data_IF_841291387174
#
_entry.id   IF_841291387174
#
_cell.length_a   1.000
_cell.length_b   1.000
_cell.length_c   1.000
_cell.angle_alpha   90.00
_cell.angle_beta   90.00
_cell.angle_gamma   90.00
#
_symmetry.space_group_name_H-M   'P 1'
#
loop_
_entity.id
_entity.type
_entity.pdbx_description
1 polymer ?
#
# COMPACT_ATOMS: atom_id res chain seq x y z
N UNK A 1 38.67 -38.90 54.01
CA UNK A 1 38.37 -38.02 52.74
C UNK A 1 37.08 -38.74 52.37
N UNK A 2 35.81 -38.35 53.27
CA UNK A 2 34.26 -38.53 52.46
C UNK A 2 34.33 -38.12 51.62
N UNK A 3 33.66 -38.48 50.51
CA UNK A 3 32.85 -38.05 49.78
C UNK A 3 31.74 -37.60 49.31
N UNK A 4 31.03 -36.40 49.25
CA UNK A 4 30.04 -36.20 48.70
C UNK A 4 28.88 -36.21 47.54
N UNK A 5 28.10 -37.17 47.33
CA UNK A 5 26.91 -36.90 46.28
C UNK A 5 25.98 -35.49 46.48
N UNK A 6 26.44 -34.49 45.32
CA UNK A 6 25.63 -34.00 44.67
C UNK A 6 24.27 -34.09 44.59
N UNK A 7 23.01 -33.30 45.08
CA UNK A 7 21.54 -33.60 45.11
C UNK A 7 21.31 -32.34 43.43
N UNK A 8 20.87 -33.29 42.37
CA UNK A 8 20.69 -32.30 41.49
C UNK A 8 19.24 -32.38 41.64
N UNK A 9 18.67 -31.28 41.67
CA UNK A 9 17.16 -30.76 41.33
C UNK A 9 16.36 -30.72 40.03
N UNK A 10 15.33 -31.31 39.90
CA UNK A 10 14.64 -31.25 38.95
C UNK A 10 14.38 -30.31 38.18
N UNK A 11 14.16 -29.24 37.20
CA UNK A 11 13.55 -28.07 36.44
C UNK A 11 12.21 -28.70 36.34
N UNK A 12 11.17 -27.91 36.63
CA UNK A 12 10.35 -27.78 36.68
C UNK A 12 9.35 -28.45 34.56
N UNK A 13 9.05 -29.29 34.47
CA UNK A 13 8.51 -29.83 32.77
C UNK A 13 7.23 -28.62 32.82
N UNK A 14 7.14 -27.95 31.89
CA UNK A 14 5.89 -27.40 31.37
C UNK A 14 5.02 -28.15 30.68
N UNK A 15 3.97 -28.86 30.98
CA UNK A 15 3.18 -29.48 29.96
C UNK A 15 2.73 -28.53 28.51
N UNK A 16 2.63 -29.34 27.55
CA UNK A 16 2.21 -28.68 26.18
C UNK A 16 0.88 -28.32 26.45
N UNK A 17 0.36 -27.48 26.10
CA UNK A 17 -1.45 -27.44 26.19
C UNK A 17 -1.51 -27.16 24.68
N UNK A 18 -2.36 -28.34 24.50
CA UNK A 18 -3.15 -28.90 23.32
C UNK A 18 -4.37 -27.68 23.13
N UNK A 19 -4.14 -27.49 22.13
CA UNK A 19 -5.07 -26.48 21.66
C UNK A 19 -5.30 -27.13 20.23
N UNK A 20 -7.14 -27.92 20.07
CA UNK A 20 -7.97 -28.32 19.04
C UNK A 20 -7.94 -27.05 17.86
N UNK A 21 -7.29 -26.94 16.97
CA UNK A 21 -7.32 -26.18 15.57
C UNK A 21 -8.86 -26.92 15.24
N UNK A 22 -10.06 -26.39 15.08
CA UNK A 22 -11.68 -26.69 14.76
C UNK A 22 -11.09 -26.57 13.13
N UNK A 23 -11.14 -27.27 11.90
CA UNK A 23 -11.32 -26.92 10.83
C UNK A 23 -12.44 -26.41 10.20
N UNK A 24 -13.29 -25.42 10.16
CA UNK A 24 -14.72 -25.41 9.04
C UNK A 24 -14.51 -24.76 7.67
N UNK A 25 -14.69 -25.56 6.96
CA UNK A 25 -15.04 -25.94 5.37
C UNK A 25 -16.61 -26.86 5.51
N UNK A 26 -17.55 -26.07 5.29
CA UNK A 26 -18.56 -25.46 4.25
C UNK A 26 -19.51 -25.15 4.38
N UNK A 27 -20.20 -24.05 3.51
CA UNK A 27 -21.40 -24.08 2.80
C UNK A 27 -22.43 -23.29 3.53
N UNK A 28 -23.30 -22.74 2.91
CA UNK A 28 -24.64 -22.34 2.34
C UNK A 28 -24.41 -20.57 2.10
N UNK A 29 -25.14 -20.55 0.82
CA UNK A 29 -26.39 -19.18 -0.12
C UNK A 29 -25.33 -18.47 -0.92
N UNK A 30 -25.44 -18.51 -2.11
CA UNK A 30 -25.03 -17.67 -3.08
C UNK A 30 -25.44 -16.06 -2.57
N UNK A 31 -24.77 -15.19 -2.53
CA UNK A 31 -24.64 -13.70 -3.69
C UNK A 31 -23.03 -13.43 -3.15
N UNK A 32 -22.75 -13.75 -5.03
CA UNK A 32 -20.93 -12.97 -4.98
C UNK A 32 -21.25 -11.66 -5.30
N UNK A 33 -20.81 -11.42 -3.67
CA UNK A 33 -19.97 -10.08 -3.60
C UNK A 33 -18.44 -10.16 -3.94
N UNK A 34 -17.76 -9.66 -4.99
CA UNK A 34 -16.80 -9.58 -5.18
C UNK A 34 -15.80 -9.21 -3.60
N UNK A 35 -15.21 -10.41 -3.11
CA UNK A 35 -14.74 -10.38 -1.68
C UNK A 35 -13.36 -9.88 -2.36
N UNK A 36 -12.82 -8.86 -1.86
CA UNK A 36 -11.32 -8.54 -2.08
C UNK A 36 -10.48 -9.72 -1.33
N UNK A 37 -9.61 -10.01 -2.04
CA UNK A 37 -9.06 -11.42 -1.77
C UNK A 37 -7.39 -10.63 -1.12
N UNK A 38 -7.78 -10.20 0.25
CA UNK A 38 -6.89 -9.74 1.12
C UNK A 38 -6.17 -11.10 1.95
N UNK A 39 -5.45 -11.61 1.34
CA UNK A 39 -4.99 -13.13 2.10
C UNK A 39 -4.14 -12.01 3.50
N UNK A 40 -4.28 -12.61 4.82
CA UNK A 40 -4.41 -11.95 5.42
C UNK A 40 -2.75 -11.80 5.67
N UNK A 41 -2.18 -10.47 5.74
CA UNK A 41 -0.42 -10.51 5.78
C UNK A 41 -0.26 -10.95 7.15
N UNK A 42 1.24 -11.29 7.08
CA UNK A 42 1.83 -11.98 8.38
C UNK A 42 1.17 -10.62 9.21
N UNK A 43 0.54 -10.86 10.39
CA UNK A 43 0.52 -9.61 11.39
C UNK A 43 1.91 -10.05 12.43
N UNK A 44 2.60 -9.14 11.92
CA UNK A 44 3.52 -9.00 13.56
C UNK A 44 2.71 -7.88 14.15
N UNK A 45 2.78 -7.87 15.30
CA UNK A 45 1.78 -7.23 16.61
C UNK A 45 2.79 -6.44 17.49
N UNK A 46 2.97 -5.25 17.56
CA UNK A 46 3.72 -4.61 18.92
C UNK A 46 2.48 -4.16 19.93
N UNK A 47 2.76 -4.12 21.11
CA UNK A 47 1.84 -3.37 21.93
C UNK A 47 2.69 -1.94 21.70
N UNK A 48 1.74 -1.36 22.26
CA UNK A 48 2.62 0.63 22.80
C UNK A 48 3.57 0.47 23.61
N UNK A 49 3.41 -0.11 24.50
CA UNK A 49 4.86 -0.66 25.18
C UNK A 49 5.89 -1.00 24.69
N UNK A 50 6.31 -2.04 24.35
CA UNK A 50 6.70 -2.87 23.39
C UNK A 50 7.39 -1.96 22.10
N UNK A 51 6.62 -1.19 21.85
CA UNK A 51 7.58 -0.46 20.18
C UNK A 51 7.86 0.69 20.93
N UNK A 52 7.37 1.37 21.59
CA UNK A 52 8.21 2.77 22.62
C UNK A 52 9.50 1.65 22.70
N UNK A 53 9.80 1.00 24.16
CA UNK A 53 11.05 0.29 24.51
C UNK A 53 11.91 -0.10 23.17
N UNK A 54 11.34 -0.70 22.40
CA UNK A 54 12.27 -1.49 21.19
C UNK A 54 12.60 0.08 20.37
N UNK A 55 12.17 1.14 20.08
CA UNK A 55 12.51 1.67 19.72
C UNK A 55 13.61 3.16 20.44
N UNK A 56 13.23 3.04 22.00
CA UNK A 56 14.51 3.48 22.40
C UNK A 56 15.66 2.99 23.12
N UNK A 57 15.66 1.47 22.69
CA UNK A 57 16.57 0.47 22.15
C UNK A 57 17.50 0.76 21.24
N UNK A 58 17.11 0.64 20.41
CA UNK A 58 17.43 0.92 18.61
C UNK A 58 18.55 2.41 18.45
N UNK A 59 17.62 3.62 18.95
CA UNK A 59 18.10 4.75 19.20
C UNK A 59 19.78 4.84 19.23
N UNK A 60 20.16 3.83 20.48
CA UNK A 60 21.51 3.99 20.77
C UNK A 60 22.29 3.09 20.24
N UNK A 61 22.00 2.61 19.23
CA UNK A 61 22.56 1.21 18.05
C UNK A 61 22.78 1.87 16.95
N UNK A 62 23.71 1.46 16.09
CA UNK A 62 24.22 1.64 14.91
C UNK A 62 23.55 0.93 13.65
N UNK A 63 23.39 1.41 12.48
CA UNK A 63 23.10 1.03 11.63
C UNK A 63 22.93 -0.61 10.96
N UNK A 64 23.91 -0.99 11.02
CA UNK A 64 24.54 -2.50 11.00
C UNK A 64 23.72 -3.22 12.07
N UNK A 65 24.13 -2.45 13.08
CA UNK A 65 23.61 -3.34 14.27
C UNK A 65 21.87 -3.51 14.40
N UNK A 66 21.28 -2.24 14.14
CA UNK A 66 19.39 -2.16 13.77
C UNK A 66 19.39 -3.21 12.84
N UNK A 67 20.15 -3.20 11.61
CA UNK A 67 19.72 -4.26 10.32
C UNK A 67 20.19 -5.41 11.07
N UNK A 68 20.83 -5.78 11.75
CA UNK A 68 21.01 -7.29 12.13
C UNK A 68 19.99 -7.71 13.15
N UNK A 69 19.72 -6.58 13.93
CA UNK A 69 18.69 -6.90 14.66
C UNK A 69 17.12 -7.14 14.09
N UNK A 70 17.13 -6.61 12.87
CA UNK A 70 15.49 -6.64 12.14
C UNK A 70 15.75 -7.62 11.26
N UNK A 71 16.70 -8.48 11.18
CA UNK A 71 17.02 -9.74 10.41
C UNK A 71 16.58 -10.94 10.93
N UNK A 72 16.90 -11.08 12.90
CA UNK A 72 16.33 -11.73 13.60
C UNK A 72 14.88 -11.33 13.67
N UNK A 73 14.37 -10.33 13.82
CA UNK A 73 13.14 -10.16 14.49
C UNK A 73 11.84 -10.30 14.02
N UNK A 74 12.14 -9.81 12.35
CA UNK A 74 10.76 -10.01 11.59
C UNK A 74 11.07 -10.84 10.36
N UNK A 75 9.57 -11.92 10.77
CA UNK A 75 9.92 -12.64 9.16
C UNK A 75 9.25 -11.56 8.27
N UNK A 76 9.80 -12.39 7.32
CA UNK A 76 9.47 -12.18 5.70
C UNK A 76 9.69 -10.33 5.73
N UNK A 77 10.77 -10.36 6.28
CA UNK A 77 11.61 -8.68 5.84
C UNK A 77 12.27 -8.65 4.56
N UNK A 78 11.79 -7.57 3.88
CA UNK A 78 12.13 -6.89 2.92
C UNK A 78 12.48 -5.28 2.82
N UNK A 79 13.30 -4.65 1.47
CA UNK A 79 13.94 -3.65 1.29
C UNK A 79 12.67 -3.01 0.78
N UNK A 80 12.33 -2.06 0.59
CA UNK A 80 11.91 -1.18 -0.67
C UNK A 80 12.57 -0.12 -0.78
N UNK A 81 12.92 0.12 -2.03
CA UNK A 81 13.69 1.22 -2.54
C UNK A 81 13.43 1.67 -3.62
N UNK A 82 13.37 3.02 -4.06
CA UNK A 82 14.09 3.86 -5.45
C UNK A 82 14.91 4.22 -5.69
N UNK A 83 16.05 3.82 -5.23
CA UNK A 83 17.70 3.59 -5.23
C UNK A 83 18.02 5.19 -4.61
N UNK A 84 17.14 5.60 -4.09
CA UNK A 84 17.21 7.13 -3.47
C UNK A 84 19.05 7.14 -2.24
N UNK A 85 19.96 7.31 -2.11
CA UNK A 85 21.24 7.63 -1.38
C UNK A 85 20.73 6.38 -0.21
N UNK A 86 20.48 6.87 0.84
CA UNK A 86 19.71 6.03 2.03
C UNK A 86 19.32 4.34 1.64
N UNK A 87 18.60 4.16 0.82
CA UNK A 87 18.33 3.39 0.38
C UNK A 87 19.17 2.26 -0.37
N UNK A 88 20.11 2.84 -1.11
CA UNK A 88 21.63 2.38 -1.71
C UNK A 88 22.57 1.90 -0.37
N UNK A 89 22.75 2.72 0.39
CA UNK A 89 23.23 2.57 1.52
C UNK A 89 23.08 0.86 2.01
N UNK A 90 21.99 0.60 2.81
CA UNK A 90 20.94 0.00 3.75
C UNK A 90 21.34 -1.33 2.60
N UNK A 91 20.82 -1.46 1.20
CA UNK A 91 21.24 -2.62 0.48
C UNK A 91 22.84 -2.85 0.32
N UNK A 92 23.95 -2.06 0.01
CA UNK A 92 25.18 -2.84 0.36
C UNK A 92 25.21 -3.29 1.83
N UNK A 93 24.91 -2.29 3.15
CA UNK A 93 25.17 -3.14 4.09
C UNK A 93 24.65 -4.88 4.39
N UNK A 94 23.12 -4.65 3.54
CA UNK A 94 22.77 -6.10 3.63
C UNK A 94 22.97 -6.83 2.70
N UNK A 95 23.89 -6.76 1.80
CA UNK A 95 24.62 -7.67 0.39
C UNK A 95 25.80 -8.11 1.43
N UNK A 96 26.44 -7.01 2.16
CA UNK A 96 27.72 -7.54 2.69
C UNK A 96 27.47 -8.26 3.96
N UNK A 97 26.61 -8.53 4.94
CA UNK A 97 25.98 -9.41 5.95
C UNK A 97 25.03 -10.67 5.13
N UNK A 98 24.87 -10.83 4.07
CA UNK A 98 24.51 -11.99 3.54
C UNK A 98 25.57 -12.69 3.08
N UNK A 99 26.25 -12.58 2.55
CA UNK A 99 28.33 -13.04 2.64
C UNK A 99 28.73 -13.55 3.70
N UNK A 100 28.71 -12.57 4.73
CA UNK A 100 28.91 -12.75 6.26
C UNK A 100 28.17 -14.08 6.94
N UNK A 101 27.16 -14.32 6.55
CA UNK A 101 26.21 -15.11 7.36
C UNK A 101 25.04 -15.34 6.50
N UNK A 102 24.88 -16.70 5.91
CA UNK A 102 23.91 -17.46 5.13
C UNK A 102 23.15 -18.03 6.05
N UNK A 103 23.00 -18.07 7.20
CA UNK A 103 22.04 -18.99 8.23
C UNK A 103 20.40 -18.33 7.91
N UNK A 104 20.77 -16.73 8.72
CA UNK A 104 19.38 -15.86 8.06
C UNK A 104 18.68 -16.16 6.49
N UNK A 105 17.54 -15.74 6.52
CA UNK A 105 16.69 -15.94 5.57
C UNK A 105 17.50 -14.17 4.40
N UNK A 106 18.11 -13.78 3.53
CA UNK A 106 18.42 -12.91 2.76
C UNK A 106 16.99 -11.81 2.80
N UNK A 107 17.48 -10.65 2.42
CA UNK A 107 16.42 -9.62 2.72
C UNK A 107 16.61 -9.28 1.02
N UNK A 108 15.08 -9.44 0.33
CA UNK A 108 15.09 -9.08 -1.20
C UNK A 108 14.58 -7.80 -1.05
N UNK A 109 14.78 -7.08 -2.72
CA UNK A 109 14.63 -6.22 -2.59
C UNK A 109 13.14 -5.79 -3.42
N UNK A 110 12.38 -4.76 -3.11
CA UNK A 110 11.47 -4.76 -3.81
C UNK A 110 11.19 -2.80 -4.51
N UNK A 111 11.26 -2.77 -5.80
CA UNK A 111 11.15 -1.79 -6.45
C UNK A 111 9.81 -1.49 -7.29
N UNK A 112 9.32 -0.38 -7.50
CA UNK A 112 7.87 0.02 -7.76
C UNK A 112 8.91 0.84 -9.19
N UNK A 113 8.37 0.37 -10.37
CA UNK A 113 8.70 0.71 -11.39
C UNK A 113 7.74 1.92 -11.96
N UNK A 114 7.31 3.05 -11.82
CA UNK A 114 5.93 4.03 -12.17
C UNK A 114 6.33 4.28 -13.71
N UNK A 115 6.93 3.67 -14.42
CA UNK A 115 6.99 3.64 -16.02
C UNK A 115 7.26 5.63 -16.14
N UNK A 116 7.75 5.82 -15.12
CA UNK A 116 8.23 7.70 -15.53
C UNK A 116 9.11 7.63 -14.73
N UNK A 117 10.29 6.82 -14.53
CA UNK A 117 11.37 7.32 -13.72
C UNK A 117 12.15 7.92 -14.77
N UNK A 118 13.34 8.92 -14.11
CA UNK A 118 15.21 8.69 -15.28
C UNK A 118 15.41 7.42 -15.84
N UNK A 119 15.74 7.85 -17.09
CA UNK A 119 16.70 7.16 -17.72
C UNK A 119 18.15 6.77 -17.10
N UNK A 120 18.71 6.99 -15.94
CA UNK A 120 19.81 7.56 -15.27
C UNK A 120 19.02 6.97 -14.28
N UNK A 121 17.84 6.60 -13.75
CA UNK A 121 17.50 5.37 -12.92
C UNK A 121 17.46 4.29 -13.28
N UNK A 122 16.87 4.17 -14.58
CA UNK A 122 17.07 2.46 -15.23
C UNK A 122 18.51 1.87 -15.29
N UNK A 123 19.25 2.78 -15.69
CA UNK A 123 20.68 2.14 -15.86
C UNK A 123 21.21 2.04 -13.96
N UNK A 124 20.86 3.10 -12.96
CA UNK A 124 21.01 2.41 -12.00
C UNK A 124 20.83 1.26 -11.46
N UNK A 125 19.77 1.24 -12.17
CA UNK A 125 18.91 -0.12 -11.60
C UNK A 125 19.61 -1.14 -12.13
N UNK A 126 20.35 -1.28 -12.96
CA UNK A 126 20.92 -2.37 -13.95
C UNK A 126 22.46 -2.47 -13.31
N UNK A 127 23.25 -1.21 -13.08
CA UNK A 127 24.26 -1.65 -12.15
C UNK A 127 24.01 -2.22 -10.81
N UNK A 128 23.26 -1.85 -10.06
CA UNK A 128 22.58 -2.35 -8.75
C UNK A 128 22.53 -3.71 -8.70
N UNK A 129 21.51 -4.43 -9.98
CA UNK A 129 21.39 -5.83 -10.35
C UNK A 129 22.77 -6.60 -10.58
N UNK A 130 23.47 -5.64 -11.22
CA UNK A 130 25.14 -6.26 -11.50
C UNK A 130 25.99 -6.49 -10.50
N UNK A 131 26.05 -5.24 -9.88
CA UNK A 131 26.73 -4.94 -8.02
C UNK A 131 26.55 -6.28 -7.12
N UNK A 132 25.31 -6.04 -6.83
CA UNK A 132 24.76 -6.98 -5.96
C UNK A 132 23.66 -8.20 -6.64
N UNK A 133 24.52 -8.74 -7.39
CA UNK A 133 23.79 -10.26 -7.92
C UNK A 133 23.04 -11.16 -6.83
N UNK A 134 23.69 -10.95 -5.20
CA UNK A 134 23.36 -11.73 -4.36
C UNK A 134 22.36 -11.36 -3.74
N UNK A 135 21.01 -10.16 -3.73
CA UNK A 135 20.05 -10.13 -3.38
C UNK A 135 19.35 -9.86 -4.51
N UNK A 136 18.28 -10.37 -4.57
CA UNK A 136 17.17 -10.72 -5.36
C UNK A 136 15.92 -9.43 -5.63
N UNK A 137 15.73 -9.00 -6.84
CA UNK A 137 15.15 -7.55 -6.69
C UNK A 137 14.00 -7.84 -7.43
N UNK A 138 12.51 -7.55 -6.78
CA UNK A 138 11.07 -8.06 -7.47
C UNK A 138 10.82 -6.85 -7.73
N UNK A 139 10.79 -6.55 -8.99
CA UNK A 139 10.15 -4.87 -9.98
C UNK A 139 8.40 -4.97 -9.96
N UNK A 140 7.81 -3.92 -9.46
CA UNK A 140 6.62 -4.01 -9.85
C UNK A 140 5.85 -2.95 -10.77
N UNK A 141 5.15 -2.55 -11.28
CA UNK A 141 4.48 -2.09 -12.35
C UNK A 141 2.89 -1.50 -12.14
N UNK A 142 2.33 -0.51 -12.68
CA UNK A 142 1.43 -0.37 -12.47
C UNK A 142 0.21 -1.74 -12.96
N UNK A 143 -0.79 -2.17 -13.02
CA UNK A 143 -1.35 -2.86 -13.12
C UNK A 143 -1.93 -2.76 -14.60
N UNK A 144 -1.38 -4.08 -15.39
CA UNK A 144 -1.53 -4.13 -16.78
C UNK A 144 -0.68 -3.28 -17.72
N UNK A 145 0.23 -2.68 -17.13
CA UNK A 145 0.85 -1.84 -17.76
C UNK A 145 2.36 -1.80 -17.96
N UNK A 146 3.30 -2.40 -18.99
CA UNK A 146 4.40 -2.45 -18.93
C UNK A 146 5.32 -1.66 -19.63
N UNK A 147 4.80 -0.89 -20.31
CA UNK A 147 5.06 0.77 -21.01
C UNK A 147 4.36 1.74 -21.01
N UNK A 148 5.04 3.21 -20.73
CA UNK A 148 4.19 4.68 -20.93
C UNK A 148 3.01 4.33 -21.88
N UNK A 149 2.96 3.57 -22.92
CA UNK A 149 2.01 3.81 -24.08
C UNK A 149 1.08 3.10 -23.30
N UNK A 150 1.07 1.65 -22.46
CA UNK A 150 0.19 1.24 -21.74
C UNK A 150 -0.28 2.14 -20.69
N UNK A 151 0.08 1.82 -20.06
CA UNK A 151 -0.54 3.32 -19.16
C UNK A 151 -0.94 4.88 -19.56
N UNK A 152 -0.52 5.37 -20.58
CA UNK A 152 -1.35 6.90 -20.78
C UNK A 152 -2.90 6.05 -21.84
N UNK A 153 -2.47 4.69 -22.56
CA UNK A 153 -4.13 4.38 -23.04
C UNK A 153 -5.21 3.96 -21.81
N UNK A 154 -4.33 3.30 -20.92
CA UNK A 154 -5.58 2.72 -19.76
C UNK A 154 -5.82 4.18 -18.75
N UNK A 155 -5.09 5.11 -19.03
CA UNK A 155 -5.39 6.04 -18.05
C UNK A 155 -5.87 7.45 -18.23
N UNK A 156 -4.95 7.81 -19.34
CA UNK A 156 -5.02 8.96 -20.19
C UNK A 156 -3.39 9.86 -19.99
N UNK A 157 -2.97 10.50 -21.39
CA UNK A 157 -1.70 11.10 -21.25
C UNK A 157 -1.63 12.23 -20.25
N UNK A 158 -0.32 12.12 -19.29
CA UNK A 158 -0.28 13.21 -18.46
C UNK A 158 -1.19 13.11 -17.48
N UNK A 159 -1.85 11.75 -16.91
CA UNK A 159 -2.07 11.93 -15.65
C UNK A 159 -1.77 12.46 -14.03
N UNK A 160 -0.86 12.48 -14.23
CA UNK A 160 0.25 12.99 -13.09
C UNK A 160 -0.18 14.61 -12.90
N UNK A 161 -0.53 15.41 -14.43
CA UNK A 161 -0.99 16.72 -14.64
C UNK A 161 -2.45 16.74 -14.14
N UNK A 162 -3.46 15.90 -14.75
CA UNK A 162 -5.09 16.36 -14.62
C UNK A 162 -5.41 15.34 -13.43
N UNK A 163 -4.60 14.35 -13.20
CA UNK A 163 -5.31 13.98 -11.33
C UNK A 163 -4.47 13.19 -10.92
N UNK A 164 -3.11 14.52 -9.67
CA UNK A 164 -2.20 13.66 -9.51
C UNK A 164 -2.12 12.81 -8.05
N UNK A 165 -3.42 13.00 -7.78
CA UNK A 165 -3.81 11.54 -6.32
C UNK A 165 -3.92 10.36 -7.29
N UNK A 166 -4.85 10.26 -8.57
CA UNK A 166 -5.04 9.06 -8.86
C UNK A 166 -3.90 8.40 -9.41
N UNK A 167 -2.97 9.59 -10.15
CA UNK A 167 -1.72 8.70 -10.89
C UNK A 167 -0.83 8.77 -9.50
N UNK A 168 -1.03 9.04 -8.44
CA UNK A 168 0.25 8.49 -7.13
C UNK A 168 -0.59 6.96 -6.81
N UNK A 169 -1.82 6.85 -6.73
CA UNK A 169 -2.38 5.84 -6.63
C UNK A 169 -2.27 4.51 -7.63
N UNK A 170 -2.65 4.51 -9.11
CA UNK A 170 -2.40 3.68 -9.62
C UNK A 170 -0.76 3.51 -10.15
N UNK A 171 0.00 4.62 -9.82
CA UNK A 171 1.46 4.14 -10.30
C UNK A 171 2.24 3.99 -9.05
N UNK A 172 1.86 4.07 -7.75
CA UNK A 172 2.33 3.81 -6.80
C UNK A 172 1.89 3.23 -5.87
N UNK A 173 0.67 3.15 -5.19
CA UNK A 173 0.67 2.63 -3.69
C UNK A 173 0.17 1.28 -4.22
N UNK A 174 -1.30 1.07 -5.39
CA UNK A 174 -1.37 -0.22 -5.46
C UNK A 174 -0.98 -1.12 -5.90
N UNK A 175 0.25 -0.82 -6.91
CA UNK A 175 1.71 -1.80 -7.46
C UNK A 175 2.52 -1.95 -5.89
N UNK A 176 2.45 -1.42 -5.01
CA UNK A 176 3.38 -1.55 -3.47
C UNK A 176 2.30 -2.56 -2.90
N UNK A 177 1.00 -2.18 -2.65
CA UNK A 177 0.10 -2.92 -1.90
C UNK A 177 0.37 -4.12 -2.55
N UNK A 178 -0.05 -4.37 -3.97
CA UNK A 178 0.13 -5.80 -4.93
C UNK A 178 1.37 -6.51 -4.30
N UNK A 179 2.12 -6.02 -4.66
CA UNK A 179 3.98 -6.77 -4.26
C UNK A 179 3.48 -6.98 -2.45
N UNK A 180 2.98 -6.62 -1.66
CA UNK A 180 2.81 -6.47 -0.69
C UNK A 180 2.11 -8.08 -0.39
N UNK A 181 1.12 -8.09 -0.82
CA UNK A 181 0.25 -9.09 -0.45
C UNK A 181 1.56 -10.49 -1.68
N UNK A 182 1.93 -10.23 -2.77
CA UNK A 182 2.07 -11.35 -3.20
C UNK A 182 3.10 -12.04 -2.91
N UNK A 183 3.84 -11.40 -2.24
CA UNK A 183 5.18 -11.49 -1.61
C UNK A 183 5.19 -11.97 0.44
N UNK A 184 4.02 -11.60 0.27
CA UNK A 184 3.14 -11.78 2.15
C UNK A 184 4.47 -10.81 3.09
N UNK A 185 4.97 -9.53 2.75
CA UNK A 185 5.40 -8.89 3.35
C UNK A 185 5.41 -8.47 5.03
N UNK A 186 6.00 -9.09 5.46
CA UNK A 186 5.53 -8.33 7.20
C UNK A 186 5.83 -7.21 7.39
N UNK A 187 7.08 -6.95 7.25
CA UNK A 187 8.01 -5.58 7.48
C UNK A 187 8.97 -5.35 6.55
N UNK A 188 9.08 -4.71 6.28
CA UNK A 188 9.92 -3.40 5.16
C UNK A 188 11.24 -2.66 5.66
N UNK A 189 11.92 -2.33 5.20
CA UNK A 189 12.96 -1.39 5.52
C UNK A 189 13.17 -0.48 4.32
N UNK A 190 13.13 1.15 4.61
CA UNK A 190 13.09 1.99 4.12
C UNK A 190 14.00 2.63 3.86
N UNK A 191 14.17 4.12 3.15
CA UNK A 191 15.58 5.03 2.79
C UNK A 191 15.21 6.02 3.83
N UNK A 192 13.98 6.31 4.40
CA UNK A 192 13.74 7.47 5.23
C UNK A 192 14.62 8.03 6.46
N UNK A 193 14.71 9.42 6.42
CA UNK A 193 15.62 10.03 7.52
C UNK A 193 15.25 11.26 8.43
N UNK A 194 15.49 11.71 9.66
CA UNK A 194 14.82 12.95 10.39
C UNK A 194 15.68 14.16 9.29
N UNK A 195 16.97 14.02 9.18
CA UNK A 195 17.50 14.86 8.30
C UNK A 195 16.64 15.38 6.96
N UNK A 196 15.64 14.75 6.36
CA UNK A 196 15.18 15.08 5.08
C UNK A 196 13.91 15.77 5.32
N UNK A 197 13.51 16.79 6.59
CA UNK A 197 12.48 17.78 6.67
C UNK A 197 11.07 17.01 6.65
N UNK A 198 10.29 17.99 6.94
CA UNK A 198 8.81 18.07 6.67
C UNK A 198 8.33 16.68 7.94
N UNK A 199 7.91 15.78 7.28
CA UNK A 199 7.12 14.76 7.86
C UNK A 199 8.11 13.84 8.68
N UNK A 200 9.46 14.02 7.97
CA UNK A 200 10.27 12.87 8.63
C UNK A 200 10.66 13.28 9.89
N UNK A 201 10.76 14.63 10.04
CA UNK A 201 11.36 15.28 11.33
C UNK A 201 11.48 14.09 12.65
N UNK A 202 10.38 13.52 13.03
CA UNK A 202 9.79 13.13 14.02
C UNK A 202 9.60 11.21 13.82
N UNK A 203 10.09 11.15 12.95
CA UNK A 203 9.52 9.46 12.37
C UNK A 203 10.86 8.44 13.72
N UNK A 204 10.44 7.43 14.04
CA UNK A 204 10.80 6.43 14.66
C UNK A 204 11.68 5.49 13.96
N UNK A 205 12.53 4.78 14.97
CA UNK A 205 13.19 3.69 13.70
C UNK A 205 12.33 2.20 13.30
N UNK A 206 11.38 2.41 13.98
CA UNK A 206 10.31 1.23 13.96
C UNK A 206 8.64 1.86 14.14
N UNK A 207 8.25 1.70 13.02
CA UNK A 207 6.52 2.30 13.21
C UNK A 207 6.04 0.82 12.87
N UNK A 208 4.51 0.97 13.08
CA UNK A 208 3.55 -0.08 12.47
C UNK A 208 2.27 0.87 11.73
N UNK A 209 2.42 0.30 10.24
CA UNK A 209 1.19 1.05 9.28
C UNK A 209 -0.28 0.43 10.10
N UNK A 210 -0.76 1.31 10.95
CA UNK A 210 -2.40 0.35 11.86
C UNK A 210 -3.39 -0.33 10.39
N UNK A 211 -3.27 0.32 9.05
CA UNK A 211 -4.38 -0.42 8.23
C UNK A 211 -3.84 -1.33 7.53
N UNK A 212 -2.68 -1.45 7.07
CA UNK A 212 -1.82 -2.38 6.52
C UNK A 212 -1.11 -3.96 7.55
N UNK A 213 -0.91 -3.46 8.57
CA UNK A 213 -0.54 -3.92 9.98
C UNK A 213 1.16 -3.98 9.55
N UNK A 214 1.80 -3.84 8.07
CA UNK A 214 3.07 -3.62 7.72
C UNK A 214 3.79 -2.76 8.54
N UNK A 215 4.66 -3.28 8.92
CA UNK A 215 6.20 -2.94 9.85
C UNK A 215 6.99 -2.04 9.28
N UNK A 216 7.68 -0.85 9.18
CA UNK A 216 7.99 0.23 8.61
C UNK A 216 9.13 0.32 9.46
N UNK A 217 10.55 0.05 8.74
CA UNK A 217 12.01 0.21 9.95
C UNK A 217 13.29 1.24 9.00
N UNK A 218 13.20 2.12 9.44
CA UNK A 218 14.18 3.52 9.30
C UNK A 218 15.39 3.36 9.79
N UNK A 219 16.56 2.11 9.35
CA UNK A 219 17.59 1.78 9.57
C UNK A 219 18.63 3.32 10.20
N UNK A 220 18.23 3.43 9.18
CA UNK A 220 19.39 4.94 8.99
C UNK A 220 19.15 6.38 9.42
N UNK A 221 17.57 6.48 9.93
CA UNK A 221 16.81 7.46 10.81
C UNK A 221 17.84 8.63 10.99
N UNK A 222 18.90 8.38 12.02
CA UNK A 222 19.54 9.69 12.50
C UNK A 222 20.61 9.73 11.44
N UNK A 223 21.17 9.00 10.74
CA UNK A 223 22.61 9.68 9.40
C UNK A 223 21.90 11.22 8.34
N UNK A 224 22.68 11.80 8.92
CA UNK A 224 22.39 13.22 7.95
C UNK A 224 23.08 12.86 6.38
N UNK A 225 22.86 13.84 5.57
CA UNK A 225 23.21 13.46 4.27
C UNK A 225 24.18 13.35 3.69
N UNK A 226 25.49 14.03 4.43
CA UNK A 226 26.61 13.91 4.59
C UNK A 226 26.84 12.33 5.01
N UNK A 227 26.53 11.86 6.20
CA UNK A 227 26.58 10.43 6.49
C UNK A 227 26.52 9.85 5.28
N UNK A 228 25.57 9.72 4.77
CA UNK A 228 25.06 8.72 3.39
C UNK A 228 26.09 8.59 2.37
N UNK A 229 26.43 10.16 2.18
CA UNK A 229 27.09 10.45 1.52
C UNK A 229 28.71 10.48 1.13
N UNK A 230 28.99 10.24 2.53
CA UNK A 230 30.64 9.71 2.81
C UNK A 230 30.47 7.87 2.82
N UNK A 231 29.53 7.67 3.39
CA UNK A 231 29.27 5.72 3.70
C UNK A 231 29.64 5.49 1.88
N UNK A 232 28.28 6.20 0.89
CA UNK A 232 28.74 5.80 -0.38
C UNK A 232 30.10 5.94 -1.22
N UNK A 233 30.63 7.00 -1.10
CA UNK A 233 31.95 7.32 -1.27
C UNK A 233 33.09 6.27 -0.79
N UNK A 234 32.99 5.80 0.28
CA UNK A 234 34.13 5.10 1.15
C UNK A 234 34.02 3.35 0.92
N UNK A 235 32.56 3.10 0.71
CA UNK A 235 32.36 1.61 -0.18
C UNK A 235 31.94 1.62 -1.79
N UNK A 236 32.01 2.81 -2.68
CA UNK A 236 32.38 2.68 -3.88
C UNK A 236 30.84 2.04 -4.11
N UNK A 237 29.23 2.66 -3.83
CA UNK A 237 28.24 2.09 -3.92
C UNK A 237 27.69 2.74 -5.33
N UNK A 238 27.27 1.83 -6.21
CA UNK A 238 26.66 3.01 -7.03
C UNK A 238 25.16 3.62 -7.08
N UNK A 239 25.57 4.82 -7.27
CA UNK A 239 24.65 5.71 -7.23
C UNK A 239 24.06 6.36 -8.42
N UNK A 240 22.95 7.35 -8.14
CA UNK A 240 22.21 7.74 -10.09
C UNK A 240 23.12 8.85 -10.46
N UNK A 241 23.58 9.24 -11.30
CA UNK A 241 24.79 10.13 -11.50
C UNK A 241 24.01 12.04 -11.83
N UNK A 242 22.70 11.52 -11.87
CA UNK A 242 21.68 13.29 -11.33
C UNK A 242 21.97 13.54 -10.63
N UNK A 243 22.41 12.57 -9.06
CA UNK A 243 23.12 13.44 -7.77
C UNK A 243 24.37 14.64 -8.12
N UNK A 244 25.07 14.34 -8.96
CA UNK A 244 26.15 14.74 -9.20
C UNK A 244 25.76 15.86 -10.00
N UNK A 245 24.76 16.45 -11.07
CA UNK A 245 23.96 17.49 -11.23
C UNK A 245 22.60 18.45 -10.50
N UNK A 246 23.09 18.16 -9.41
CA UNK A 246 22.36 18.70 -8.49
C UNK A 246 20.80 18.05 -7.63
N UNK A 247 20.53 16.85 -8.70
CA UNK A 247 19.54 15.82 -8.13
C UNK A 247 19.34 15.20 -6.72
N UNK A 248 19.23 16.04 -5.48
CA UNK A 248 19.58 15.63 -4.29
C UNK A 248 18.41 14.53 -3.89
N UNK A 249 17.17 14.52 -4.48
CA UNK A 249 16.35 13.01 -4.24
C UNK A 249 15.20 13.30 -5.31
N UNK A 250 15.55 11.73 -5.57
CA UNK A 250 15.05 11.59 -7.24
C UNK A 250 13.95 10.88 -7.18
N UNK A 251 12.67 11.10 -8.28
CA UNK A 251 11.73 10.35 -8.42
C UNK A 251 11.50 9.91 -9.51
N UNK A 252 9.75 10.61 -9.93
CA UNK A 252 10.10 10.25 -11.67
C UNK A 252 9.99 11.69 -12.14
N UNK A 253 10.47 12.04 -13.25
CA UNK A 253 11.29 12.45 -13.69
C UNK A 253 10.03 14.26 -14.26
N UNK A 254 8.51 13.92 -14.14
CA UNK A 254 7.92 15.38 -14.27
C UNK A 254 7.87 16.09 -12.85
N UNK A 255 7.85 15.31 -11.62
CA UNK A 255 7.98 15.54 -10.33
C UNK A 255 9.38 16.10 -9.80
N UNK A 256 10.36 15.59 -10.10
CA UNK A 256 11.54 16.14 -9.86
C UNK A 256 12.48 17.15 -10.63
N UNK A 257 12.75 18.18 -9.63
CA UNK A 257 13.58 19.28 -9.91
C UNK A 257 15.14 18.73 -9.27
N UNK A 258 16.28 19.78 -9.87
CA UNK A 258 17.62 19.75 -9.20
C UNK A 258 17.77 21.31 -8.08
N UNK A 259 18.19 20.98 -7.09
CA UNK A 259 18.07 21.89 -5.93
C UNK A 259 19.70 22.88 -5.92
N UNK A 260 19.62 24.31 -5.08
CA UNK A 260 20.86 25.16 -5.03
C UNK A 260 21.62 24.24 -3.86
N UNK A 261 23.13 25.15 -3.70
CA UNK A 261 23.28 24.67 -2.47
C UNK A 261 22.85 25.28 -1.61
N UNK A 262 22.92 24.77 -0.31
CA UNK A 262 22.13 25.21 0.75
C UNK A 262 20.67 24.85 0.53
N UNK A 263 19.82 24.56 -0.21
CA UNK A 263 18.23 23.64 -0.50
C UNK A 263 18.98 22.77 0.16
N UNK A 264 17.29 22.55 0.80
CA UNK A 264 17.17 20.71 1.64
C UNK A 264 17.09 19.74 0.47
N UNK A 265 17.60 18.58 1.25
CA UNK A 265 17.54 17.85 0.07
C UNK A 265 16.42 17.13 -0.34
N UNK A 266 15.33 17.59 -0.33
CA UNK A 266 14.16 17.24 -0.92
C UNK A 266 13.48 18.51 -1.48
N UNK A 267 13.98 19.50 -1.48
CA UNK A 267 13.20 20.90 -2.08
C UNK A 267 13.13 20.62 -3.60
N UNK A 268 13.60 20.42 -4.34
CA UNK A 268 13.42 19.65 -5.64
C UNK A 268 12.01 18.85 -6.15
N UNK A 269 12.01 18.39 -4.87
CA UNK A 269 10.17 17.22 -4.82
C UNK A 269 9.25 18.53 -4.78
N UNK A 270 8.07 18.22 -6.05
CA UNK A 270 6.85 19.01 -5.44
C UNK A 270 7.04 20.36 -5.44
N UNK A 271 8.06 20.64 -6.25
CA UNK A 271 8.36 21.88 -6.24
C UNK A 271 6.89 23.00 -6.97
N UNK A 272 6.70 23.96 -6.20
CA UNK A 272 4.96 24.63 -6.00
C UNK A 272 4.18 24.26 -6.23
N UNK A 273 4.52 22.81 -5.23
CA UNK A 273 3.18 22.27 -4.50
C UNK A 273 2.56 22.18 -3.36
N UNK A 274 1.42 22.08 -2.66
CA UNK A 274 1.20 21.83 -1.57
C UNK A 274 1.86 20.11 -0.70
N UNK A 275 2.37 19.33 -1.17
CA UNK A 275 3.26 18.24 -1.21
C UNK A 275 4.40 18.24 -0.68
N UNK A 276 4.62 17.41 0.74
CA UNK A 276 5.84 17.11 1.72
C UNK A 276 5.88 15.88 1.62
N UNK A 277 5.12 14.57 1.20
CA UNK A 277 5.33 13.67 1.17
C UNK A 277 4.79 12.58 0.32
N UNK A 278 5.24 11.43 -0.47
CA UNK A 278 4.70 10.48 -1.39
C UNK A 278 3.89 9.63 -0.38
N UNK A 279 2.13 9.41 -1.35
CA UNK A 279 1.43 8.75 -1.07
C UNK A 279 1.50 7.33 -0.61
N UNK A 280 2.98 6.68 -0.72
CA UNK A 280 3.13 5.63 -0.84
C UNK A 280 3.65 5.42 1.14
N UNK A 281 3.78 6.65 1.79
CA UNK A 281 4.33 6.77 3.35
C UNK A 281 3.19 7.64 4.31
N UNK A 282 1.82 7.51 2.96
CA UNK A 282 0.97 8.10 3.88
C UNK A 282 0.15 6.81 4.59
N UNK A 283 -0.52 6.95 5.59
CA UNK A 283 -1.41 6.29 6.40
C UNK A 283 -2.16 5.47 5.41
N UNK A 284 -3.15 6.32 5.13
CA UNK A 284 -4.08 6.50 4.02
C UNK A 284 -3.81 7.79 2.68
N UNK A 285 -3.95 6.59 1.44
CA UNK A 285 -3.96 7.00 0.05
C UNK A 285 -4.55 8.17 -0.30
N UNK A 286 -4.16 9.24 -0.39
CA UNK A 286 -5.01 10.70 -0.58
C UNK A 286 -6.38 10.36 -1.32
N UNK A 287 -6.12 9.05 -3.03
CA UNK A 287 -7.13 9.36 -3.97
C UNK A 287 -8.39 8.27 -2.54
N UNK A 288 -8.24 7.58 -1.77
CA UNK A 288 -8.83 6.56 -1.09
C UNK A 288 -10.05 8.26 -0.40
N UNK A 289 -8.99 8.84 0.45
CA UNK A 289 -9.52 10.12 1.08
C UNK A 289 -10.64 10.74 0.48
N UNK A 290 -9.93 11.01 -1.12
CA UNK A 290 -10.93 11.49 -1.84
C UNK A 290 -12.58 11.07 -2.81
N UNK A 291 -12.02 9.54 -2.24
CA UNK A 291 -13.31 8.95 -2.47
C UNK A 291 -14.22 8.97 -1.32
N UNK A 292 -14.04 8.30 0.01
CA UNK A 292 -14.55 8.53 0.61
C UNK A 292 -14.73 9.97 1.39
N UNK A 293 -14.64 10.82 0.72
CA UNK A 293 -15.32 12.68 1.12
C UNK A 293 -15.83 12.83 -0.14
N UNK A 294 -15.72 12.22 -1.18
CA UNK A 294 -16.76 12.43 -2.67
C UNK A 294 -18.48 11.52 -1.82
N UNK A 295 -18.08 10.40 -1.83
CA UNK A 295 -19.25 9.31 -1.61
C UNK A 295 -20.13 10.25 -0.49
N UNK A 296 -19.32 10.44 1.05
CA UNK A 296 -19.65 11.43 1.87
C UNK A 296 -21.00 12.74 1.55
N UNK A 297 -20.35 13.53 0.29
CA UNK A 297 -21.05 15.02 -0.12
C UNK A 297 -22.28 14.05 -1.54
N UNK A 298 -22.04 13.18 -1.65
CA UNK A 298 -23.06 12.21 -2.56
C UNK A 298 -24.28 11.94 -1.81
N UNK A 299 -23.92 10.81 -0.43
CA UNK A 299 -24.51 10.91 0.52
C UNK A 299 -25.84 12.13 1.69
N UNK A 300 -24.67 13.05 1.70
CA UNK A 300 -25.28 14.06 2.30
C UNK A 300 -26.33 14.80 1.47
N UNK A 301 -25.92 15.28 0.20
CA UNK A 301 -26.94 16.03 -1.08
C UNK A 301 -27.65 14.85 -1.57
N UNK A 302 -28.26 13.53 -1.47
CA UNK A 302 -28.89 12.62 -1.55
C UNK A 302 -30.04 12.86 -0.03
N UNK A 303 -29.38 13.14 1.14
CA UNK A 303 -29.94 13.62 2.30
C UNK A 303 -31.14 14.68 2.21
N UNK A 304 -30.16 15.82 1.49
CA UNK A 304 -30.61 17.24 1.63
C UNK A 304 -32.09 17.19 0.72
N UNK A 305 -31.93 16.39 -0.25
CA UNK A 305 -32.56 16.21 -1.37
C UNK A 305 -34.09 15.45 -1.21
N UNK A 306 -34.05 14.59 -0.25
CA UNK A 306 -34.89 13.81 0.36
C UNK A 306 -35.69 14.80 1.32
N UNK A 307 -35.03 15.63 2.09
CA UNK A 307 -35.32 16.52 3.22
C UNK A 307 -35.97 17.26 2.64
N UNK A 308 -35.65 17.93 1.42
CA UNK A 308 -36.34 19.22 0.51
C UNK A 308 -37.90 18.72 0.09
N UNK A 309 -38.00 18.02 -0.75
CA UNK A 309 -39.05 16.56 -1.25
C UNK A 309 -40.10 16.09 -0.38
N UNK A 310 -39.63 15.89 1.04
CA UNK A 310 -40.12 15.88 2.18
C UNK A 310 -41.20 17.08 2.28
N UNK A 311 -39.92 18.60 2.96
CA UNK A 311 -40.70 19.48 3.36
C UNK A 311 -41.52 19.91 1.94
N UNK A 312 -41.44 19.87 0.73
CA UNK A 312 -42.79 20.52 -0.88
C UNK A 312 -43.67 19.55 -0.19
N UNK A 313 -43.82 18.12 0.12
CA UNK A 313 -44.71 17.31 0.48
C UNK A 313 -45.61 17.61 1.34
N UNK A 314 -45.13 18.41 3.02
CA UNK A 314 -45.51 18.88 3.92
C UNK A 314 -46.78 20.30 3.68
N UNK A 315 -46.18 21.27 2.70
CA UNK A 315 -46.51 22.16 2.07
C UNK A 315 -47.82 22.21 1.26
N UNK A 316 -47.93 21.46 0.81
CA UNK A 316 -49.70 21.20 0.17
C UNK A 316 -51.04 21.76 0.51
N UNK A 317 -51.43 22.69 0.25
CA UNK A 317 -52.56 22.75 1.07
C UNK A 317 -53.69 21.98 1.06
N UNK A 318 -54.07 20.85 1.48
CA UNK A 318 -55.14 20.03 2.06
C UNK A 318 -56.59 20.93 1.51
N UNK A 319 -57.69 20.91 0.58
CA UNK A 319 -58.58 21.56 0.16
C UNK A 319 -60.00 21.87 0.99
N UNK A 320 -60.28 22.61 0.67
CA UNK A 320 -61.90 23.66 0.83
C UNK A 320 -63.12 22.68 0.77
N UNK A 321 -64.04 22.44 1.50
CA UNK A 321 -65.26 21.86 1.79
C UNK A 321 -65.74 22.00 0.15
N UNK A 322 -66.33 21.04 -0.13
CA UNK A 322 -68.03 20.37 -0.98
C UNK A 322 -69.03 19.51 -0.22
N UNK A 323 -69.98 20.00 0.34
CA UNK A 323 -70.84 19.19 1.23
C UNK A 323 -71.70 17.97 -0.23
N UNK A 324 -72.22 17.43 0.81
CA UNK A 324 -73.32 16.35 0.22
C UNK A 324 -74.08 16.88 -1.00
N UNK A 325 -74.21 16.18 -1.72
CA UNK A 325 -75.72 16.08 -2.70
C UNK A 325 -75.70 14.75 -2.99
N UNK A 326 -76.24 13.51 -2.35
CA UNK A 326 -77.08 12.51 -2.70
C UNK A 326 -78.25 12.68 -3.97
N UNK A 327 -77.79 11.96 -5.35
CA UNK A 327 -79.25 11.47 -6.00
C UNK A 327 -78.53 10.00 -6.67
N UNK A 328 -79.19 9.11 -6.26
CA UNK A 328 -79.31 7.74 -7.24
C UNK A 328 -80.31 7.86 -8.57
N UNK A 329 -79.53 6.97 -9.61
CA UNK A 329 -80.50 6.06 -10.14
C UNK A 329 -79.64 5.53 -11.13
N UNK A 330 -79.81 3.84 -10.99
CA UNK A 330 -78.82 3.36 -11.80
C UNK A 330 -79.39 3.12 -13.09
N UNK A 331 -78.98 2.69 -14.37
CA UNK A 331 -79.31 2.08 -15.89
C UNK A 331 -77.86 1.31 -16.20
N UNK A 332 -78.10 0.14 -16.19
CA UNK A 332 -77.99 -1.16 -17.35
C UNK A 332 -76.90 -0.86 -17.71
N UNK A 333 -75.18 -1.55 -17.88
CA UNK A 333 -75.00 -3.11 -18.52
C UNK A 333 -74.08 -3.02 -19.93
N UNK A 334 -73.70 -3.59 -20.55
CA UNK A 334 -72.33 -4.15 -20.30
C UNK A 334 -71.39 -4.75 -21.49
N UNK A 335 -69.95 -5.20 -21.54
CA UNK A 335 -69.24 -5.58 -22.34
C UNK A 335 -67.75 -5.99 -22.45
N UNK A 336 -67.45 -6.89 -22.96
CA UNK A 336 -66.34 -8.05 -23.48
C UNK A 336 -64.97 -7.72 -22.30
N UNK A 337 -64.88 -8.94 -21.88
CA UNK A 337 -64.35 -10.52 -22.67
C UNK A 337 -62.72 -10.02 -22.62
N UNK A 338 -62.30 -11.51 -21.51
CA UNK A 338 -60.86 -11.64 -21.41
C UNK A 338 -60.42 -12.36 -22.76
N UNK A 339 -59.49 -12.72 -22.98
CA UNK A 339 -58.92 -13.77 -23.52
C UNK A 339 -57.25 -13.55 -23.88
N UNK A 340 -56.52 -13.95 -23.60
CA UNK A 340 -54.73 -14.55 -24.68
C UNK A 340 -54.34 -15.58 -23.39
N UNK A 341 -53.77 -16.40 -24.14
CA UNK A 341 -53.09 -17.78 -23.84
C UNK A 341 -51.61 -17.79 -23.62
N UNK A 342 -51.21 -18.92 -22.69
CA UNK A 342 -50.00 -18.79 -22.67
C UNK A 342 -49.24 -19.93 -23.38
N UNK A 343 -47.79 -19.75 -24.78
CA UNK A 343 -47.84 -20.96 -24.90
C UNK A 343 -46.26 -21.19 -24.71
N UNK A 344 -45.56 -22.09 -24.59
CA UNK A 344 -44.24 -22.28 -24.07
C UNK A 344 -43.59 -23.19 -25.46
N UNK A 345 -42.19 -23.22 -25.84
CA UNK A 345 -40.85 -23.98 -26.40
C UNK A 345 -41.33 -24.65 -27.60
N UNK A 346 -40.56 -24.75 -28.35
CA UNK A 346 -39.26 -25.95 -28.75
C UNK A 346 -38.41 -25.79 -29.85
N UNK A 347 -36.77 -26.33 -29.09
CA UNK A 347 -35.89 -26.57 -30.08
C UNK A 347 -36.44 -27.91 -31.11
N UNK A 348 -35.76 -28.26 -32.69
CA UNK A 348 -34.60 -29.00 -32.44
C UNK A 348 -33.42 -28.53 -33.18
N UNK A 349 -32.83 -29.77 -33.40
CA UNK A 349 -31.37 -29.89 -33.85
C UNK A 349 -30.98 -30.01 -35.13
N UNK A 350 -29.40 -29.88 -35.58
CA UNK A 350 -28.71 -30.48 -36.67
C UNK A 350 -29.48 -30.39 -38.00
N UNK A 351 -27.54 -29.92 -38.74
CA UNK A 351 -27.66 -30.67 -39.77
C UNK A 351 -25.79 -30.42 -40.15
N UNK A 352 -24.96 -31.44 -40.45
CA UNK A 352 -23.68 -31.68 -41.05
C UNK A 352 -22.94 -30.39 -41.88
N UNK A 353 -22.00 -30.92 -42.26
CA UNK A 353 -20.46 -31.59 -42.58
C UNK A 353 -18.94 -31.13 -42.91
N UNK A 354 -18.04 -31.30 -42.45
CA UNK A 354 -16.92 -31.50 -43.68
C UNK A 354 -15.61 -30.41 -44.40
N UNK A 355 -15.08 -30.85 -44.34
CA UNK A 355 -13.54 -30.27 -44.36
C UNK A 355 -12.43 -29.50 -43.43
#
# INVERSE_FOLDING_TARGET
>A
MMTQPSSRESSPRMKPLHVKFEDAAEMDSGYCSASSSTASLPQVSFTPSHLRHINDQLEKMQAMDILRFCRVLFPNLYQTTAFGLTGLVTLDMLSKMEKESSFLPSVELIFLDTLYHFDETYQLVERVKERYSNVKMHVYKPADCGTVADFETKYGEKLYETSAEFYDWVAKVEPQQRAYSDLNVGAVLTGRRRSQGGQRNKIPIVEVDNETGIVKINPLVNWSFQDVQKYIKENDVPYNVLLDRGYKSVGDWHSTSPVAEGEDERAGRWKGQNKTECGIHNKKSRYAQFLEEADRKAAEAAKAAKAATAAAMQDSPVGSEIADDARWHAARRPGARRRQHHHQDHVPSAVTSSA
#
